data_IF_127760558832
#
_entry.id   IF_127760558832
#
_cell.length_a   1.000
_cell.length_b   1.000
_cell.length_c   1.000
_cell.angle_alpha   90.00
_cell.angle_beta   90.00
_cell.angle_gamma   90.00
#
_symmetry.space_group_name_H-M   'P 1'
#
loop_
_entity.id
_entity.type
_entity.pdbx_description
1 polymer ?
#
# COMPACT_ATOMS: atom_id res chain seq x y z
N UNK A 1 16.11 4.26 4.79
CA UNK A 1 14.82 4.67 4.41
C UNK A 1 14.39 5.90 3.94
N UNK A 2 13.36 6.29 3.14
CA UNK A 2 13.03 7.47 2.27
C UNK A 2 12.01 8.37 2.26
N UNK A 3 11.73 8.92 2.16
CA UNK A 3 10.85 10.77 1.78
C UNK A 3 9.20 10.16 1.50
N UNK A 4 9.23 9.12 1.73
CA UNK A 4 7.74 8.79 1.02
C UNK A 4 6.48 9.34 1.51
N UNK A 5 6.50 9.60 2.91
CA UNK A 5 5.42 10.66 3.21
C UNK A 5 4.96 11.63 2.48
N UNK A 6 5.83 12.69 2.71
CA UNK A 6 5.89 14.14 2.23
C UNK A 6 5.03 13.81 0.52
N UNK A 7 5.44 12.74 -0.21
CA UNK A 7 5.06 12.53 -1.64
C UNK A 7 3.88 11.47 -1.58
N UNK A 8 3.46 11.04 -0.58
CA UNK A 8 2.30 10.84 -0.53
C UNK A 8 1.45 11.93 0.35
N UNK A 9 1.91 12.67 0.83
CA UNK A 9 0.59 13.89 1.39
C UNK A 9 0.53 15.03 -0.08
N UNK A 10 1.26 15.07 -0.53
CA UNK A 10 1.48 15.65 -2.25
C UNK A 10 0.77 15.70 -2.70
N UNK A 11 0.65 14.11 -3.28
CA UNK A 11 -0.46 12.86 -3.87
C UNK A 11 -2.10 13.70 -3.68
N UNK A 12 -1.93 13.14 -1.95
CA UNK A 12 -3.41 13.27 -1.38
C UNK A 12 -4.30 14.70 -1.60
N UNK A 13 -3.37 15.58 -1.29
CA UNK A 13 -3.22 17.40 -0.89
C UNK A 13 -2.92 18.32 -1.87
N UNK A 14 -1.76 18.20 -2.31
CA UNK A 14 -1.25 19.65 -3.43
C UNK A 14 -1.73 19.00 -4.65
N UNK A 15 -1.61 17.83 -5.50
CA UNK A 15 -1.51 17.67 -6.75
C UNK A 15 -3.25 17.85 -7.11
N UNK A 16 -3.88 18.85 -7.77
CA UNK A 16 -4.53 18.89 -8.67
C UNK A 16 -4.93 17.14 -9.85
N UNK A 17 -6.32 17.00 -9.19
CA UNK A 17 -6.78 15.44 -9.58
C UNK A 17 -8.05 16.10 -10.21
N UNK A 18 -8.36 16.13 -11.54
CA UNK A 18 -9.81 15.85 -12.58
C UNK A 18 -10.76 15.21 -12.04
N UNK A 19 -12.11 16.16 -11.19
CA UNK A 19 -12.67 15.39 -10.55
C UNK A 19 -13.51 14.12 -10.90
N UNK A 20 -13.53 14.23 -12.46
CA UNK A 20 -14.30 13.07 -13.08
C UNK A 20 -13.38 12.15 -14.12
N UNK A 21 -12.33 11.80 -13.57
CA UNK A 21 -11.38 10.99 -14.04
C UNK A 21 -10.64 9.61 -12.77
N UNK A 22 -10.41 8.99 -13.69
CA UNK A 22 -9.31 7.72 -13.17
C UNK A 22 -8.37 8.27 -12.04
N UNK A 23 -8.62 8.08 -11.07
CA UNK A 23 -7.30 8.27 -10.41
C UNK A 23 -6.30 7.76 -10.14
N UNK A 24 -5.17 7.60 -10.31
CA UNK A 24 -3.95 6.56 -9.71
C UNK A 24 -2.38 7.20 -9.76
N UNK A 25 -2.09 6.99 -8.55
CA UNK A 25 -0.89 7.26 -8.23
C UNK A 25 -0.34 5.77 -7.93
N UNK A 26 1.03 5.80 -8.76
CA UNK A 26 2.00 5.09 -8.70
C UNK A 26 3.26 5.12 -7.73
N UNK A 27 3.43 4.80 -6.54
CA UNK A 27 4.88 4.49 -6.03
C UNK A 27 5.20 3.57 -6.10
N UNK A 28 6.86 4.02 -6.51
CA UNK A 28 8.22 3.08 -7.16
C UNK A 28 9.29 3.33 -5.78
N UNK A 29 9.66 2.44 -5.13
CA UNK A 29 10.25 2.10 -4.28
C UNK A 29 11.28 1.25 -4.08
N UNK A 30 12.31 1.10 -3.30
CA UNK A 30 13.36 0.13 -3.03
C UNK A 30 13.41 -0.13 -1.66
N UNK A 31 13.00 0.79 -0.67
CA UNK A 31 13.26 0.87 0.51
C UNK A 31 11.68 1.84 1.08
N UNK A 32 11.78 1.56 2.74
CA UNK A 32 10.67 1.86 3.57
C UNK A 32 10.44 3.66 3.70
N UNK A 33 9.68 4.00 4.26
CA UNK A 33 9.64 5.41 4.65
C UNK A 33 10.40 5.42 6.31
N UNK A 34 10.46 6.87 6.34
CA UNK A 34 10.74 7.10 7.29
C UNK A 34 10.32 6.81 8.79
N UNK A 35 10.56 5.85 10.01
CA UNK A 35 10.07 5.99 10.68
C UNK A 35 9.68 4.31 11.15
N UNK A 36 9.44 3.34 9.90
CA UNK A 36 9.41 2.35 9.85
C UNK A 36 9.96 1.24 10.33
N UNK A 37 11.34 1.60 10.07
CA UNK A 37 12.59 0.47 10.68
C UNK A 37 13.72 1.70 11.28
N UNK A 38 13.62 1.02 12.78
CA UNK A 38 14.48 2.17 13.29
C UNK A 38 15.80 1.84 13.16
N UNK A 39 16.83 0.77 12.45
CA UNK A 39 18.09 0.52 11.98
C UNK A 39 18.52 1.14 10.98
N UNK A 40 19.40 1.99 11.61
CA UNK A 40 19.87 3.11 10.47
C UNK A 40 19.26 4.39 10.08
N UNK A 41 17.72 4.07 10.90
CA UNK A 41 16.81 5.78 10.86
C UNK A 41 17.74 6.67 10.83
N UNK A 42 18.11 7.98 10.44
CA UNK A 42 18.25 9.17 11.08
C UNK A 42 16.72 9.87 11.19
N UNK A 43 15.57 9.30 11.05
CA UNK A 43 14.50 9.90 11.31
C UNK A 43 13.22 8.80 11.84
N UNK A 44 14.03 8.23 12.98
CA UNK A 44 13.13 6.67 13.47
C UNK A 44 11.73 7.44 14.09
N UNK A 45 11.56 8.24 14.14
CA UNK A 45 10.01 8.82 15.00
C UNK A 45 9.21 9.64 13.68
N UNK A 46 9.48 9.09 12.23
CA UNK A 46 9.09 9.54 10.81
C UNK A 46 9.48 10.88 10.42
N UNK A 47 8.97 11.13 9.10
CA UNK A 47 9.55 11.80 8.32
C UNK A 47 9.41 13.83 9.01
N UNK A 48 10.42 14.28 8.85
CA UNK A 48 10.57 15.84 9.43
C UNK A 48 9.64 16.60 8.96
N UNK A 49 8.80 16.43 7.48
CA UNK A 49 7.29 17.06 7.35
C UNK A 49 6.43 16.67 8.50
N UNK A 50 6.09 15.86 8.75
CA UNK A 50 5.20 15.56 10.27
C UNK A 50 4.60 14.72 9.62
N UNK A 51 4.41 14.27 8.51
CA UNK A 51 3.03 13.94 7.92
C UNK A 51 3.40 12.26 7.72
N UNK A 52 1.82 11.46 8.19
CA UNK A 52 2.09 9.94 8.89
C UNK A 52 1.66 9.55 7.02
N UNK A 53 2.70 8.21 6.55
CA UNK A 53 2.32 7.75 4.99
C UNK A 53 1.13 6.86 5.45
N UNK A 54 0.56 6.57 6.37
CA UNK A 54 -0.44 5.42 6.20
C UNK A 54 -1.99 6.06 6.49
N UNK A 55 -1.98 7.67 7.48
CA UNK A 55 -3.05 8.38 7.20
C UNK A 55 -2.67 8.55 5.68
N UNK A 56 -1.94 9.84 5.00
CA UNK A 56 -1.98 10.00 3.98
C UNK A 56 -2.77 8.51 2.88
N UNK A 57 -2.41 7.48 2.55
CA UNK A 57 -2.98 5.92 1.63
C UNK A 57 -4.21 6.26 2.07
N UNK A 58 -4.71 6.64 3.49
CA UNK A 58 -6.27 6.51 3.53
C UNK A 58 -6.84 8.00 3.04
N UNK A 59 -6.27 8.69 3.20
CA UNK A 59 -6.57 9.87 2.18
C UNK A 59 -6.78 9.79 0.96
N UNK A 60 -5.91 9.21 0.17
CA UNK A 60 -6.05 8.63 -0.77
C UNK A 60 -7.11 7.89 -1.29
N UNK A 61 -7.15 6.91 -0.34
CA UNK A 61 -8.56 5.89 -0.66
C UNK A 61 -9.65 6.66 -0.66
N UNK A 62 -9.87 7.72 0.35
CA UNK A 62 -10.73 8.62 0.33
C UNK A 62 -11.03 9.89 -0.87
N UNK A 63 -10.29 10.04 -1.25
CA UNK A 63 -10.40 10.99 -2.49
C UNK A 63 -10.48 9.87 -3.58
N UNK A 64 -10.57 8.90 -3.61
CA UNK A 64 -10.85 7.85 -4.56
C UNK A 64 -9.59 7.28 -5.77
N UNK A 65 -8.11 8.06 -5.17
CA UNK A 65 -7.21 7.95 -5.67
C UNK A 65 -7.05 6.12 -5.32
N UNK A 66 -6.42 5.62 -6.39
CA UNK A 66 -5.98 4.48 -6.43
C UNK A 66 -4.11 4.33 -6.47
N UNK A 67 -4.00 3.56 -5.46
CA UNK A 67 -2.35 3.64 -5.16
C UNK A 67 -1.88 1.93 -5.65
N UNK A 68 -0.77 2.36 -6.34
CA UNK A 68 -0.07 0.83 -7.22
C UNK A 68 1.55 1.39 -6.60
N UNK A 69 1.81 0.46 -6.12
CA UNK A 69 3.52 0.07 -5.11
C UNK A 69 4.13 -0.84 -6.16
N UNK A 70 5.13 -0.14 -6.49
CA UNK A 70 6.09 -0.94 -7.44
C UNK A 70 7.65 -1.07 -6.61
N UNK A 71 7.72 -2.53 -6.20
CA UNK A 71 8.87 -2.56 -4.94
C UNK A 71 9.60 -3.21 -6.07
N UNK A 72 11.07 -2.22 -5.54
CA UNK A 72 12.31 -2.64 -6.70
C UNK A 72 13.01 -3.87 -5.57
N UNK A 73 12.92 -5.18 -6.72
CA UNK A 73 13.45 -6.16 -6.15
C UNK A 73 14.91 -6.18 -6.27
N UNK A 74 16.11 -6.55 -5.36
CA UNK A 74 16.07 -7.09 -4.21
C UNK A 74 15.52 -6.68 -2.86
N UNK A 75 15.88 -4.98 -3.39
CA UNK A 75 16.00 -4.23 -1.98
C UNK A 75 14.49 -4.36 -1.52
N UNK A 76 13.57 -3.98 -2.11
CA UNK A 76 12.01 -4.11 -1.51
C UNK A 76 11.92 -5.60 -0.89
N UNK A 77 12.75 -6.06 -0.78
CA UNK A 77 11.76 -7.83 -0.73
C UNK A 77 11.19 -7.71 0.92
N UNK A 78 12.23 -7.38 1.74
CA UNK A 78 12.56 -7.22 3.26
C UNK A 78 10.74 -6.17 3.35
N UNK A 79 10.58 -5.07 2.37
CA UNK A 79 9.10 -4.32 2.89
C UNK A 79 8.13 -4.22 2.43
N UNK A 80 8.03 -5.83 1.80
CA UNK A 80 7.09 -6.24 0.39
C UNK A 80 5.53 -5.83 1.31
N UNK A 81 5.34 -6.96 2.35
CA UNK A 81 4.20 -6.35 2.86
C UNK A 81 3.93 -5.44 3.22
N UNK A 82 4.94 -4.35 3.77
CA UNK A 82 4.41 -2.72 3.82
C UNK A 82 3.80 -2.19 3.09
N UNK A 83 4.66 -1.96 1.52
CA UNK A 83 3.93 -1.67 0.41
C UNK A 83 2.80 -2.45 -0.45
N UNK A 84 2.53 -3.87 -0.13
CA UNK A 84 1.10 -4.22 -0.15
C UNK A 84 -0.07 -3.80 0.71
N UNK A 85 0.18 -3.53 1.42
CA UNK A 85 -0.37 -2.95 2.84
C UNK A 85 -0.98 -1.62 2.52
N UNK A 86 -0.17 -1.16 2.23
CA UNK A 86 -0.49 0.63 1.28
C UNK A 86 -1.35 0.77 0.31
N UNK A 87 -0.78 -0.09 -0.97
CA UNK A 87 -1.31 -0.38 -1.82
C UNK A 87 -2.81 -1.24 -1.61
N UNK A 88 -3.05 -2.15 -1.02
CA UNK A 88 -4.25 -2.70 -0.81
C UNK A 88 -5.51 -1.57 -0.18
N UNK A 89 -4.68 -1.27 0.76
CA UNK A 89 -5.33 -0.13 1.35
C UNK A 89 -6.34 0.95 0.54
N UNK A 90 -5.85 1.11 -0.56
CA UNK A 90 -6.59 2.03 -1.70
C UNK A 90 -7.15 1.27 -2.41
N UNK A 91 -7.63 -0.31 -2.92
CA UNK A 91 -7.43 -0.81 -3.42
C UNK A 91 -7.17 -1.23 -5.09
N UNK A 92 -5.38 -0.68 -4.85
CA UNK A 92 -4.67 -1.09 -5.35
C UNK A 92 -3.76 -2.31 -5.59
N UNK A 93 -2.76 -2.46 -6.16
CA UNK A 93 -1.76 -3.84 -5.99
C UNK A 93 -0.16 -3.31 -6.12
N UNK A 94 0.44 -4.56 -5.23
CA UNK A 94 1.77 -4.31 -5.06
C UNK A 94 2.60 -5.26 -6.38
N UNK A 95 3.80 -4.99 -6.83
CA UNK A 95 3.74 -5.11 -8.27
C UNK A 95 5.52 -5.04 -8.16
N UNK A 96 6.56 -6.88 -7.95
CA UNK A 96 7.71 -6.56 -7.83
C UNK A 96 8.10 -6.02 -8.94
N UNK A 97 9.57 -5.80 -9.05
CA UNK A 97 9.92 -5.25 -10.65
C UNK A 97 11.74 -5.72 -10.11
N UNK A 98 11.91 -6.49 -11.03
CA UNK A 98 13.17 -7.26 -10.75
C UNK A 98 14.09 -6.71 -12.22
N UNK A 99 13.60 -5.79 -12.78
CA UNK A 99 14.23 -5.12 -14.07
C UNK A 99 13.64 -4.25 -14.26
N UNK A 100 14.52 -3.12 -14.58
CA UNK A 100 13.74 -1.53 -15.20
C UNK A 100 12.73 -1.68 -16.46
N UNK A 101 13.39 -2.33 -17.14
CA UNK A 101 13.72 -2.82 -18.64
C UNK A 101 11.55 -2.94 -18.54
N UNK A 102 10.68 -3.62 -17.56
CA UNK A 102 9.35 -3.63 -17.64
C UNK A 102 9.11 -2.39 -17.01
N UNK A 103 9.67 -1.38 -16.26
CA UNK A 103 8.50 -0.39 -15.68
C UNK A 103 8.22 0.01 -16.53
N UNK A 104 7.81 0.73 -17.72
CA UNK A 104 7.03 1.45 -18.70
C UNK A 104 5.66 0.31 -18.86
N UNK A 105 5.78 -1.19 -19.24
CA UNK A 105 4.88 -2.30 -19.17
C UNK A 105 4.23 -2.05 -17.99
N UNK A 106 5.01 -2.24 -16.67
CA UNK A 106 3.69 -2.02 -15.49
C UNK A 106 3.22 -0.67 -15.19
N UNK A 107 3.68 -0.14 -15.69
CA UNK A 107 2.73 1.59 -15.35
C UNK A 107 1.84 1.46 -16.41
N UNK A 108 1.42 0.92 -17.59
CA UNK A 108 1.03 1.14 -18.46
C UNK A 108 -0.27 0.24 -18.39
N UNK A 109 0.59 -1.22 -18.02
CA UNK A 109 -0.83 -2.52 -17.74
C UNK A 109 -1.20 -1.55 -16.36
N UNK A 110 -0.65 -1.31 -15.63
CA UNK A 110 -1.35 -0.98 -14.07
C UNK A 110 -2.86 0.01 -14.37
N UNK A 111 -2.69 0.66 -15.38
CA UNK A 111 -3.13 2.28 -15.49
C UNK A 111 -4.35 1.54 -16.40
N UNK A 112 -4.41 0.46 -17.27
CA UNK A 112 -5.01 0.23 -18.05
C UNK A 112 -6.08 -0.91 -17.19
N UNK A 113 -5.37 -1.28 -16.31
CA UNK A 113 -6.37 -2.50 -15.44
C UNK A 113 -7.31 -1.43 -14.31
N UNK A 114 -6.83 -0.35 -14.04
CA UNK A 114 -7.16 0.33 -12.83
C UNK A 114 -8.11 0.95 -13.96
N UNK A 115 -8.57 1.50 -15.01
CA UNK A 115 -9.18 1.62 -16.03
C UNK A 115 -10.30 1.11 -15.90
N UNK A 116 -10.17 -0.38 -16.11
CA UNK A 116 -11.13 -1.29 -16.57
C UNK A 116 -11.90 -1.73 -15.19
N UNK A 117 -10.85 -1.57 -14.42
CA UNK A 117 -11.79 -1.53 -12.68
C UNK A 117 -12.79 -0.67 -12.34
N UNK A 118 -12.60 0.74 -12.88
CA UNK A 118 -13.46 1.79 -12.49
C UNK A 118 -14.66 1.43 -13.10
N UNK A 119 -14.69 0.74 -14.28
CA UNK A 119 -15.77 0.23 -15.27
C UNK A 119 -17.05 -0.34 -14.31
N UNK A 120 -16.33 -0.94 -13.68
CA UNK A 120 -17.16 -1.96 -12.78
C UNK A 120 -17.67 -1.47 -11.31
N UNK A 121 -16.86 -0.01 -11.00
CA UNK A 121 -17.30 0.34 -9.62
C UNK A 121 -19.24 0.57 -9.30
N UNK A 122 -19.67 1.17 -10.36
CA UNK A 122 -20.98 1.22 -10.05
C UNK A 122 -22.20 -0.23 -9.90
N UNK A 123 -21.63 -0.94 -10.49
CA UNK A 123 -22.38 -2.41 -10.21
C UNK A 123 -21.64 -2.54 -9.02
N UNK A 124 -20.89 -2.37 -8.32
CA UNK A 124 -20.47 -3.27 -6.50
C UNK A 124 -20.80 -1.77 -5.83
N UNK A 125 -20.81 -0.63 -6.02
CA UNK A 125 -21.53 0.23 -5.62
C UNK A 125 -22.98 0.39 -4.87
N UNK A 126 -23.82 0.11 -5.82
CA UNK A 126 -24.89 -0.49 -5.46
C UNK A 126 -25.21 -1.59 -3.69
N UNK A 127 -24.73 -2.16 -4.57
CA UNK A 127 -24.73 -3.62 -3.43
C UNK A 127 -23.82 -3.54 -2.63
N UNK A 128 -22.55 -2.28 -2.22
CA UNK A 128 -22.04 -1.90 -1.19
C UNK A 128 -23.11 -1.23 -0.07
N UNK A 129 -23.65 -0.10 -1.05
CA UNK A 129 -24.78 0.40 -0.42
C UNK A 129 -25.45 -0.32 0.15
N UNK A 130 -26.47 -1.16 -0.16
CA UNK A 130 -27.52 -2.03 0.22
C UNK A 130 -27.06 -2.66 1.69
N UNK A 131 -25.65 -3.66 1.28
CA UNK A 131 -25.35 -4.22 2.44
C UNK A 131 -24.99 -3.00 3.86
N UNK A 132 -24.39 -1.79 3.27
CA UNK A 132 -24.34 -1.09 4.50
C UNK A 132 -26.07 -0.55 5.55
N UNK A 133 -26.57 -0.29 4.13
CA UNK A 133 -27.78 0.09 5.01
C UNK A 133 -28.83 -1.04 5.96
N UNK A 134 -28.69 -2.11 5.56
CA UNK A 134 -29.53 -3.22 6.22
C UNK A 134 -28.89 -3.95 7.70
N UNK A 135 -27.23 -3.79 7.55
CA UNK A 135 -26.55 -4.02 8.84
C UNK A 135 -26.63 -2.80 9.94
N UNK A 136 -26.18 -1.44 8.93
CA UNK A 136 -26.25 -0.10 9.70
C UNK A 136 -25.05 -0.15 10.92
N UNK A 137 -24.05 -0.87 10.11
CA UNK A 137 -22.90 -0.99 10.88
C UNK A 137 -21.72 -1.37 9.93
N UNK A 138 -20.63 -1.88 10.26
CA UNK A 138 -19.36 -2.01 9.46
C UNK A 138 -19.63 -3.06 8.21
N UNK A 139 -19.43 -2.68 6.95
CA UNK A 139 -19.48 -3.89 5.55
C UNK A 139 -18.18 -4.62 6.06
N UNK A 140 -19.14 -6.31 5.68
CA UNK A 140 -17.87 -7.74 6.01
C UNK A 140 -17.83 -7.51 4.85
N UNK A 141 -16.56 -6.79 4.52
CA UNK A 141 -15.18 -7.01 3.06
C UNK A 141 -15.19 -8.25 1.91
N UNK A 142 -15.04 -9.21 3.55
CA UNK A 142 -14.95 -10.68 2.95
C UNK A 142 -15.87 -11.63 2.40
N UNK A 143 -16.80 -11.40 3.14
CA UNK A 143 -18.61 -12.18 2.64
C UNK A 143 -19.27 -11.66 1.69
N UNK A 144 -18.91 -10.18 1.14
CA UNK A 144 -19.22 -9.28 0.45
C UNK A 144 -18.75 -9.90 -0.96
N UNK A 145 -17.28 -9.64 -1.11
CA UNK A 145 -16.47 -9.71 -1.74
C UNK A 145 -16.45 -11.02 -2.44
N UNK A 146 -16.60 -12.34 -1.21
CA UNK A 146 -17.35 -13.65 -1.98
C UNK A 146 -18.58 -13.88 -2.63
N UNK A 147 -19.67 -13.48 -2.18
CA UNK A 147 -20.75 -12.90 -2.84
C UNK A 147 -21.03 -12.40 -3.64
N UNK A 148 -20.23 -11.03 -4.49
CA UNK A 148 -20.14 -9.95 -5.62
C UNK A 148 -19.23 -11.77 -6.30
N UNK A 149 -18.34 -11.62 -6.21
CA UNK A 149 -17.63 -12.85 -7.29
C UNK A 149 -18.50 -13.58 -7.83
N UNK A 150 -18.94 -14.65 -7.03
CA UNK A 150 -19.96 -15.25 -7.02
C UNK A 150 -20.95 -14.82 -8.48
N UNK A 151 -21.53 -13.72 -8.15
CA UNK A 151 -22.75 -12.69 -8.89
C UNK A 151 -21.72 -12.89 -10.43
N UNK A 152 -20.88 -11.66 -10.02
CA UNK A 152 -20.03 -11.38 -11.10
C UNK A 152 -19.39 -12.31 -12.20
N UNK A 153 -18.89 -13.39 -11.22
CA UNK A 153 -18.16 -14.56 -12.66
C UNK A 153 -19.14 -15.17 -13.12
N UNK A 154 -19.84 -15.31 -12.19
CA UNK A 154 -21.56 -15.82 -13.30
C UNK A 154 -22.28 -15.15 -14.40
N UNK A 155 -22.26 -13.73 -14.17
CA UNK A 155 -22.59 -13.39 -15.28
C UNK A 155 -21.58 -12.74 -15.99
N UNK A 156 -20.45 -13.44 -16.20
CA UNK A 156 -19.30 -13.25 -17.36
C UNK A 156 -18.47 -12.19 -17.20
N UNK A 157 -18.42 -11.76 -16.35
CA UNK A 157 -17.81 -10.31 -15.87
C UNK A 157 -16.30 -10.07 -16.48
N UNK A 158 -15.89 -9.64 -17.06
CA UNK A 158 -14.31 -9.35 -17.55
C UNK A 158 -13.75 -8.35 -17.22
N UNK A 159 -12.22 -8.34 -17.03
CA UNK A 159 -11.34 -7.27 -16.47
C UNK A 159 -10.24 -7.37 -17.27
N UNK A 160 -9.68 -6.69 -17.38
CA UNK A 160 -7.90 -6.36 -17.24
C UNK A 160 -7.33 -7.19 -16.65
N UNK A 161 -6.38 -7.55 -16.73
CA UNK A 161 -5.54 -7.92 -15.31
C UNK A 161 -4.08 -7.74 -15.87
N UNK A 162 -2.93 -7.20 -14.78
CA UNK A 162 -1.41 -6.93 -15.40
C UNK A 162 -0.51 -8.26 -15.39
N UNK A 163 -0.03 -8.75 -15.65
CA UNK A 163 0.39 -10.60 -15.71
C UNK A 163 2.10 -10.23 -15.63
N UNK A 164 3.07 -10.77 -14.73
CA UNK A 164 4.29 -11.24 -14.90
C UNK A 164 4.75 -12.60 -14.89
N UNK A 165 5.36 -12.95 -16.59
CA UNK A 165 5.93 -14.06 -16.30
C UNK A 165 7.40 -14.05 -15.82
N UNK A 166 7.61 -15.41 -15.23
CA UNK A 166 8.89 -15.17 -14.63
C UNK A 166 9.36 -16.54 -15.01
N UNK A 167 10.46 -16.49 -15.68
CA UNK A 167 10.82 -17.94 -16.04
C UNK A 167 11.40 -18.77 -15.34
N UNK A 168 11.14 -18.69 -13.86
CA UNK A 168 10.92 -19.80 -12.72
C UNK A 168 10.37 -20.42 -12.50
N UNK A 169 8.71 -20.31 -12.96
CA UNK A 169 7.66 -20.64 -12.76
C UNK A 169 6.77 -20.75 -11.50
N UNK A 170 7.23 -19.57 -10.54
CA UNK A 170 6.22 -18.98 -9.95
C UNK A 170 5.43 -17.72 -10.70
N UNK A 171 3.99 -18.11 -10.66
CA UNK A 171 3.14 -17.56 -11.10
C UNK A 171 2.96 -15.93 -11.02
N UNK A 172 2.05 -15.05 -11.72
CA UNK A 172 1.97 -13.89 -11.31
C UNK A 172 1.98 -13.17 -10.56
N UNK A 173 1.95 -11.46 -10.50
CA UNK A 173 1.89 -10.21 -9.48
C UNK A 173 1.25 -11.44 -8.06
N UNK A 174 2.42 -11.32 -6.44
CA UNK A 174 2.19 -11.93 -5.82
C UNK A 174 0.34 -11.58 -5.17
N UNK A 175 -0.08 -12.37 -4.09
CA UNK A 175 -1.49 -12.59 -4.11
C UNK A 175 -1.09 -12.07 -2.26
N UNK A 176 -2.33 -11.18 -1.96
CA UNK A 176 -2.18 -10.40 -0.93
C UNK A 176 -1.82 -11.62 0.56
N UNK A 177 -0.97 -11.34 1.21
CA UNK A 177 -0.67 -11.67 2.00
C UNK A 177 -1.30 -11.45 3.20
N UNK A 178 -1.47 -12.33 4.63
CA UNK A 178 -1.96 -12.18 5.75
C UNK A 178 -1.48 -10.74 6.48
N UNK A 179 -0.11 -10.81 6.68
CA UNK A 179 0.18 -9.51 6.92
C UNK A 179 -0.18 -8.25 6.62
N UNK A 180 0.18 -8.42 5.40
CA UNK A 180 -0.05 -6.82 4.36
C UNK A 180 -1.65 -6.85 4.62
N UNK A 181 -2.37 -7.47 4.29
CA UNK A 181 -3.73 -7.44 4.51
C UNK A 181 -4.09 -6.77 5.98
N UNK A 182 -3.58 -7.51 7.03
CA UNK A 182 -3.52 -7.11 8.88
C UNK A 182 -2.43 -5.54 8.87
N UNK A 183 -1.89 -5.37 8.26
CA UNK A 183 -1.02 -3.77 8.58
C UNK A 183 -1.83 -2.97 7.74
N UNK A 184 -2.86 -3.16 6.68
CA UNK A 184 -3.91 -1.97 5.81
C UNK A 184 -4.69 -2.27 6.41
N UNK A 185 -5.15 -2.37 7.80
CA UNK A 185 -6.12 -1.81 8.84
C UNK A 185 -5.92 -1.15 9.71
N UNK A 186 -4.18 -0.88 9.97
CA UNK A 186 -3.86 0.04 10.96
C UNK A 186 -3.77 1.73 10.54
N UNK A 187 -3.83 2.41 11.42
CA UNK A 187 -4.33 3.93 11.45
C UNK A 187 -3.21 4.79 10.59
N UNK A 188 -2.21 4.08 11.98
CA UNK A 188 -0.63 5.24 12.00
C UNK A 188 0.47 4.48 11.41
N UNK A 189 1.41 5.00 11.22
CA UNK A 189 2.42 4.25 10.76
C UNK A 189 3.63 3.56 12.30
N UNK A 190 3.27 4.53 13.28
CA UNK A 190 3.48 4.06 14.49
C UNK A 190 3.03 2.50 15.40
N UNK A 191 1.96 2.48 14.68
CA UNK A 191 1.38 1.18 15.03
C UNK A 191 1.86 0.07 13.98
N UNK A 192 1.57 0.83 12.89
CA UNK A 192 2.49 -0.26 11.50
C UNK A 192 4.21 -0.51 12.39
N UNK A 193 4.46 0.05 12.67
CA UNK A 193 6.00 0.26 13.12
C UNK A 193 6.05 -0.70 14.62
N UNK A 194 4.86 -0.42 15.40
CA UNK A 194 5.23 -1.32 16.78
C UNK A 194 5.03 -2.99 16.19
N UNK A 195 4.00 -3.25 15.27
CA UNK A 195 3.38 -4.69 14.86
C UNK A 195 4.88 -5.12 13.98
N UNK A 196 5.24 -4.55 13.29
CA UNK A 196 6.27 -4.83 12.10
C UNK A 196 7.99 -5.14 13.10
N UNK A 197 8.09 -4.40 14.10
CA UNK A 197 9.34 -4.83 14.88
C UNK A 197 8.73 -6.27 15.48
N UNK A 198 8.18 -6.29 15.93
CA UNK A 198 7.29 -7.46 17.51
C UNK A 198 7.28 -8.59 15.95
N UNK A 199 7.27 -8.51 14.84
CA UNK A 199 6.95 -9.76 14.25
C UNK A 199 8.22 -10.16 13.43
N UNK A 200 9.25 -8.82 13.61
CA UNK A 200 11.05 -9.10 13.22
C UNK A 200 11.86 -10.05 14.69
N UNK A 201 11.02 -9.49 15.64
CA UNK A 201 11.70 -10.44 16.95
C UNK A 201 11.05 -11.65 17.44
N UNK A 202 10.28 -12.38 16.56
CA UNK A 202 10.23 -13.77 16.33
C UNK A 202 11.40 -14.58 15.65
N UNK A 203 12.67 -14.85 15.96
CA UNK A 203 13.36 -15.87 15.34
C UNK A 203 13.07 -17.13 14.86
N UNK A 204 13.29 -17.25 13.59
CA UNK A 204 13.31 -18.96 13.27
C UNK A 204 13.82 -19.42 13.81
N UNK A 205 13.31 -20.33 14.61
CA UNK A 205 14.00 -20.90 15.40
C UNK A 205 15.01 -21.91 14.49
N UNK A 206 16.38 -22.31 14.67
CA UNK A 206 17.16 -23.18 13.76
C UNK A 206 16.34 -24.41 13.56
N UNK A 207 16.35 -24.88 12.59
CA UNK A 207 15.66 -26.04 12.42
C UNK A 207 17.05 -27.38 12.68
N UNK A 208 16.99 -27.59 13.88
CA UNK A 208 18.19 -28.94 14.39
C UNK A 208 17.95 -29.99 13.43
N UNK A 209 18.90 -30.23 12.34
CA UNK A 209 18.58 -31.42 11.74
C UNK A 209 18.67 -32.87 13.04
N UNK A 210 17.85 -33.46 13.06
CA UNK A 210 18.35 -34.44 13.81
C UNK A 210 18.78 -36.17 13.01
N UNK A 211 19.54 -36.43 12.53
CA UNK A 211 20.31 -37.10 11.67
C UNK A 211 20.12 -38.77 12.86
N UNK A 212 19.40 -39.59 12.44
CA UNK A 212 19.62 -41.04 12.91
C UNK A 212 20.12 -41.96 14.01
N UNK A 213 19.78 -42.92 14.28
CA UNK A 213 20.01 -44.32 15.21
C UNK A 213 19.54 -44.48 16.37
N UNK A 214 19.02 -45.55 17.12
CA UNK A 214 18.36 -46.93 16.86
C UNK A 214 18.52 -47.55 17.45
N UNK A 215 17.44 -48.26 17.77
CA UNK A 215 17.40 -49.79 18.19
C UNK A 215 17.93 -50.56 19.78
N UNK A 216 17.09 -51.05 20.27
CA UNK A 216 16.84 -51.69 21.62
C UNK A 216 16.31 -50.97 22.79
N UNK A 217 15.60 -51.79 23.76
CA UNK A 217 15.12 -53.46 23.68
C UNK A 217 14.90 -53.88 25.47
N UNK A 218 13.37 -54.11 25.72
CA UNK A 218 12.94 -54.37 26.80
C UNK A 218 12.36 -54.03 28.07
N UNK A 219 11.62 -54.57 28.29
CA UNK A 219 10.42 -54.18 29.68
C UNK A 219 10.98 -54.91 31.05
N UNK A 220 10.23 -53.49 32.21
CA UNK A 220 9.79 -54.22 32.89
C UNK A 220 9.25 -53.11 33.84
N UNK A 221 7.88 -53.69 34.36
CA UNK A 221 7.80 -53.02 35.35
C UNK A 221 7.15 -51.55 35.95
N UNK A 222 5.54 -51.66 36.47
CA UNK A 222 5.37 -50.02 36.91
C UNK A 222 5.86 -49.89 38.55
N UNK A 223 6.00 -48.60 39.21
CA UNK A 223 6.02 -47.94 40.32
C UNK A 223 5.37 -46.47 40.46
N UNK A 224 4.48 -46.58 41.08
CA UNK A 224 4.23 -45.40 41.61
C UNK A 224 4.37 -44.68 41.78
N UNK A 225 4.75 -43.29 41.96
CA UNK A 225 4.92 -42.27 42.87
C UNK A 225 4.22 -41.09 42.81
N UNK A 226 3.29 -40.63 43.53
CA UNK A 226 2.79 -38.98 43.38
C UNK A 226 3.58 -37.91 43.58
N UNK A 227 3.31 -36.98 42.42
CA UNK A 227 3.69 -35.63 42.43
C UNK A 227 2.44 -34.43 42.14
N UNK A 228 2.52 -34.04 44.01
CA UNK A 228 1.81 -32.73 44.24
C UNK A 228 1.73 -31.42 43.58
N UNK A 229 0.72 -31.01 43.33
CA UNK A 229 0.52 -29.51 42.44
C UNK A 229 1.28 -28.78 43.58
N UNK A 230 2.07 -27.74 42.69
CA UNK A 230 2.02 -26.39 43.45
C UNK A 230 1.41 -25.33 42.49
N UNK A 231 0.26 -24.64 43.11
CA UNK A 231 -0.75 -23.55 43.40
C UNK A 231 0.35 -22.28 43.13
N UNK A 232 0.57 -21.86 42.04
CA UNK A 232 0.97 -20.61 41.88
C UNK A 232 0.25 -19.32 42.20
N UNK A 233 -0.09 -18.82 43.35
CA UNK A 233 -1.01 -17.29 43.29
C UNK A 233 -0.65 -16.59 42.55
N UNK A 234 -1.77 -16.16 41.36
CA UNK A 234 -1.31 -14.77 40.98
C UNK A 234 -1.89 -13.05 41.93
N UNK A 235 -1.54 -12.92 42.48
CA UNK A 235 -1.71 -11.10 42.99
C UNK A 235 -2.07 -10.49 42.06
N UNK A 236 -3.51 -9.96 42.28
CA UNK A 236 -4.53 -9.09 41.81
C UNK A 236 -4.46 -7.54 42.20
N UNK A 237 -3.61 -6.34 41.33
CA UNK A 237 -3.75 -5.00 41.91
C UNK A 237 -4.98 -4.42 42.09
N UNK A 238 -4.95 -3.97 43.74
CA UNK A 238 -6.34 -3.39 44.03
C UNK A 238 -6.11 -1.86 43.41
N UNK A 239 -7.16 -1.78 42.34
CA UNK A 239 -7.60 -0.47 42.35
C UNK A 239 -8.82 0.66 43.36
N UNK A 240 -8.35 1.71 43.45
CA UNK A 240 -9.34 2.34 44.41
C UNK A 240 -10.30 3.38 43.74
N UNK A 241 -11.24 3.28 43.91
CA UNK A 241 -13.08 3.63 44.04
C UNK A 241 -12.20 5.28 44.30
N UNK A 242 -12.54 6.30 43.64
CA UNK A 242 -12.84 7.30 44.06
C UNK A 242 -14.16 8.17 42.98
N UNK A 243 -15.46 8.24 44.15
CA UNK A 243 -16.29 9.34 44.33
C UNK A 243 -16.35 9.92 43.31
N UNK A 244 -18.14 9.71 42.60
CA UNK A 244 -18.59 10.26 41.71
C UNK A 244 -18.89 12.40 43.01
N UNK A 245 -18.76 13.30 42.24
CA UNK A 245 -19.30 14.46 43.12
C UNK A 245 -19.63 14.97 41.87
N UNK A 246 -21.25 15.17 41.70
CA UNK A 246 -22.03 15.90 40.95
C UNK A 246 -22.12 17.39 41.59
N UNK A 247 -22.02 17.91 40.38
CA UNK A 247 -22.63 19.45 40.43
C UNK A 247 -23.20 20.26 38.98
N UNK A 248 -24.41 20.30 39.31
CA UNK A 248 -25.21 21.01 38.52
C UNK A 248 -25.09 22.42 38.66
N UNK A 249 -25.01 23.06 37.05
CA UNK A 249 -25.26 24.63 36.78
C UNK A 249 -25.90 25.23 35.46
N UNK A 250 -27.21 24.75 35.72
CA UNK A 250 -27.88 25.32 33.95
C UNK A 250 -27.76 26.95 34.34
N UNK A 251 -27.53 27.41 33.15
CA UNK A 251 -28.43 28.96 33.14
C UNK A 251 -27.95 29.34 31.23
N UNK A 252 -28.47 29.01 30.53
CA UNK A 252 -29.88 29.60 29.52
C UNK A 252 -29.50 30.96 29.39
N UNK A 253 -29.92 30.95 27.54
CA UNK A 253 -30.44 31.56 26.65
C UNK A 253 -29.13 32.52 26.00
N UNK A 254 -29.54 33.15 24.97
CA UNK A 254 -30.50 33.12 24.00
C UNK A 254 -30.09 33.84 22.48
N UNK A 255 -30.77 33.14 21.17
CA UNK A 255 -30.44 33.30 20.04
C UNK A 255 -30.07 35.09 19.37
N UNK A 256 -29.24 35.05 18.04
CA UNK A 256 -30.17 35.93 17.31
C UNK A 256 -29.14 35.22 16.03
N UNK A 257 -30.39 35.41 15.14
CA UNK A 257 -30.46 35.02 13.59
C UNK A 257 -29.72 36.19 13.01
N UNK A 258 -29.04 35.96 11.81
CA UNK A 258 -28.87 36.77 11.01
C UNK A 258 -28.11 35.99 9.40
N UNK A 259 -28.82 35.94 8.45
CA UNK A 259 -29.02 35.26 6.87
C UNK A 259 -28.01 36.98 6.51
N UNK A 260 -26.65 36.56 5.16
CA UNK A 260 -27.00 37.39 4.33
C UNK A 260 -26.54 36.53 3.43
N UNK A 261 -27.86 36.09 1.86
CA UNK A 261 -27.45 35.65 0.47
C UNK A 261 -26.49 37.45 -0.03
N UNK A 262 -25.70 36.85 -0.72
CA UNK A 262 -24.84 37.93 -1.66
C UNK A 262 -25.15 36.91 -3.01
N UNK A 263 -26.23 37.63 -3.85
CA UNK A 263 -26.06 37.26 -5.35
C UNK A 263 -25.49 38.22 -5.82
N UNK A 264 -24.40 38.06 -6.40
CA UNK A 264 -23.76 38.95 -7.83
C UNK A 264 -22.72 37.74 -8.87
N UNK A 265 -22.87 38.20 -10.22
CA UNK A 265 -23.31 38.36 -11.43
C UNK A 265 -23.13 37.98 -12.27
N UNK A 266 -23.40 37.33 -13.24
CA UNK A 266 -23.33 37.27 -14.64
C UNK A 266 -22.41 37.91 -15.59
N UNK A 267 -21.32 37.71 -15.85
CA UNK A 267 -20.71 38.98 -16.78
C UNK A 267 -20.06 37.93 -17.63
N UNK A 268 -20.34 37.56 -18.96
CA UNK A 268 -20.39 37.49 -20.47
C UNK A 268 -19.28 38.17 -20.88
N UNK A 269 -18.04 37.44 -20.90
CA UNK A 269 -16.78 38.32 -21.47
C UNK A 269 -16.29 37.71 -22.48
N UNK A 270 -16.50 38.10 -24.20
CA UNK A 270 -16.76 37.11 -25.43
C UNK A 270 -15.07 37.94 -25.73
N UNK A 271 -14.18 36.95 -26.35
CA UNK A 271 -12.75 36.83 -26.93
C UNK A 271 -11.89 38.24 -27.15
N UNK A 272 -10.76 37.90 -27.57
CA UNK A 272 -10.04 38.12 -28.18
C UNK A 272 -8.36 37.59 -27.62
N UNK A 273 -7.49 36.30 -28.03
CA UNK A 273 -6.90 35.98 -29.19
C UNK A 273 -5.94 37.83 -29.14
N UNK A 274 -4.36 37.62 -28.83
CA UNK A 274 -3.81 37.93 -29.40
C UNK A 274 -2.54 36.81 -29.13
N UNK A 275 -2.01 36.99 -30.09
CA UNK A 275 -0.47 36.72 -30.16
C UNK A 275 0.27 37.65 -29.94
N UNK A 276 1.54 37.13 -29.38
CA UNK A 276 2.69 37.87 -28.60
C UNK A 276 3.52 36.62 -29.47
N UNK A 277 4.28 37.40 -30.42
CA UNK A 277 5.35 36.57 -30.97
C UNK A 277 6.51 37.61 -30.75
N UNK A 278 7.31 37.05 -29.45
CA UNK A 278 8.56 37.89 -29.14
C UNK A 278 9.95 36.95 -29.58
N UNK A 279 10.27 37.42 -31.04
CA UNK A 279 11.73 37.01 -31.62
C UNK A 279 13.32 37.58 -30.93
N UNK A 280 13.42 36.42 -29.99
CA UNK A 280 14.95 37.12 -29.58
C UNK A 280 16.04 35.84 -29.54
N UNK A 281 16.60 35.95 -30.72
CA UNK A 281 17.78 35.41 -31.00
C UNK A 281 18.93 35.58 -29.90
N UNK A 282 19.36 34.83 -29.35
CA UNK A 282 20.56 35.09 -28.92
C UNK A 282 21.78 34.15 -28.97
N UNK A 283 22.72 34.35 -29.96
CA UNK A 283 23.63 33.92 -30.12
C UNK A 283 24.54 33.47 -28.61
N UNK A 284 24.83 32.52 -28.41
CA UNK A 284 26.03 31.97 -27.37
C UNK A 284 27.49 31.41 -28.25
N UNK A 285 28.25 32.16 -28.27
CA UNK A 285 29.48 31.65 -28.89
C UNK A 285 29.80 30.27 -28.27
N UNK A 286 30.40 29.46 -28.85
CA UNK A 286 31.30 28.32 -28.66
C UNK A 286 32.72 28.96 -28.10
N UNK A 287 33.29 27.73 -27.11
CA UNK A 287 34.60 27.90 -26.40
C UNK A 287 34.86 26.83 -26.27
N UNK A 288 35.45 26.23 -27.16
CA UNK A 288 36.32 24.93 -27.12
C UNK A 288 37.33 24.77 -26.61
N UNK A 289 37.17 24.15 -25.58
CA UNK A 289 38.71 24.38 -24.76
C UNK A 289 39.46 22.36 -24.37
N UNK A 290 40.02 22.40 -25.00
CA UNK A 290 40.87 21.18 -25.19
C UNK A 290 42.18 21.11 -23.98
N UNK A 291 41.85 19.91 -23.00
CA UNK A 291 43.23 19.75 -22.89
C UNK A 291 43.07 18.14 -22.65
N UNK A 292 44.19 17.63 -23.07
CA UNK A 292 45.27 16.48 -22.99
C UNK A 292 44.95 15.48 -22.02
N UNK A 293 45.80 14.32 -22.38
CA UNK A 293 45.39 12.93 -21.99
C UNK A 293 47.08 12.62 -21.01
N UNK A 294 46.40 12.44 -20.02
CA UNK A 294 47.76 11.62 -19.21
C UNK A 294 47.48 10.37 -18.83
N UNK A 295 48.37 9.54 -19.92
CA UNK A 295 48.64 7.88 -19.59
C UNK A 295 48.72 7.40 -18.22
N UNK A 296 47.83 6.56 -17.52
CA UNK A 296 48.46 5.91 -16.56
C UNK A 296 48.52 4.18 -16.66
N UNK A 297 49.47 3.82 -16.34
CA UNK A 297 49.99 2.13 -16.88
C UNK A 297 49.12 1.49 -16.24
N UNK A 298 48.67 0.58 -16.81
CA UNK A 298 47.67 -1.05 -16.71
C UNK A 298 48.77 -1.85 -16.08
N UNK A 299 48.37 -2.22 -14.94
CA UNK A 299 48.11 -3.56 -13.75
C UNK A 299 47.36 -4.63 -14.60
N UNK A 300 47.78 -5.72 -15.14
CA UNK A 300 47.17 -6.78 -15.55
C UNK A 300 47.02 -7.79 -14.37
N UNK A 301 46.01 -7.91 -14.04
CA UNK A 301 45.51 -8.81 -12.65
C UNK A 301 44.09 -10.01 -13.78
N UNK A 302 44.62 -10.96 -13.83
CA UNK A 302 43.86 -11.89 -14.87
C UNK A 302 42.19 -12.29 -14.75
N UNK A 303 41.82 -11.56 -16.11
CA UNK A 303 40.26 -11.75 -16.22
C UNK A 303 39.67 -12.99 -15.85
N UNK A 304 38.84 -12.70 -14.71
CA UNK A 304 38.05 -13.66 -14.43
C UNK A 304 36.85 -13.98 -15.91
N UNK A 305 37.00 -15.29 -15.84
CA UNK A 305 35.71 -15.03 -17.73
C UNK A 305 34.46 -14.76 -16.74
N UNK A 306 34.02 -14.08 -17.28
CA UNK A 306 32.60 -13.19 -16.99
C UNK A 306 31.45 -14.75 -17.22
N UNK A 307 31.02 -14.80 -15.89
CA UNK A 307 29.83 -15.56 -16.30
C UNK A 307 28.73 -15.06 -17.37
N UNK A 308 28.39 -15.93 -17.81
CA UNK A 308 27.07 -15.37 -19.00
C UNK A 308 25.98 -15.33 -18.34
N UNK A 309 25.88 -13.93 -17.90
CA UNK A 309 24.87 -13.61 -17.10
C UNK A 309 23.51 -13.49 -18.38
N UNK A 310 22.78 -14.53 -18.58
CA UNK A 310 21.98 -14.70 -19.70
C UNK A 310 20.68 -13.41 -18.87
N UNK A 311 20.77 -12.35 -19.21
CA UNK A 311 19.17 -11.35 -19.06
C UNK A 311 18.38 -12.15 -18.59
N UNK A 312 17.99 -12.59 -17.57
CA UNK A 312 16.36 -13.15 -17.26
C UNK A 312 15.37 -12.23 -17.60
N UNK A 313 15.07 -11.77 -18.48
CA UNK A 313 13.44 -10.63 -18.58
C UNK A 313 12.55 -11.23 -18.37
N UNK A 314 12.13 -11.36 -17.27
CA UNK A 314 10.76 -11.22 -16.93
C UNK A 314 9.78 -10.44 -17.96
N UNK A 315 8.97 -10.83 -18.21
CA UNK A 315 7.72 -10.45 -19.43
C UNK A 315 6.50 -10.04 -18.55
N UNK A 316 5.95 -8.80 -18.93
CA UNK A 316 4.96 -8.01 -18.29
C UNK A 316 3.91 -8.15 -19.37
N UNK A 317 2.96 -8.88 -18.88
CA UNK A 317 1.87 -9.07 -20.29
C UNK A 317 0.61 -8.36 -19.70
N UNK A 318 -0.54 -8.36 -20.31
CA UNK A 318 -1.92 -7.14 -19.55
C UNK A 318 -2.93 -8.54 -20.28
N UNK A 319 -3.33 -9.18 -19.98
CA UNK A 319 -4.41 -10.00 -19.94
C UNK A 319 -5.73 -9.22 -19.92
N UNK A 320 -6.04 -9.26 -21.72
CA UNK A 320 -7.32 -8.97 -22.02
C UNK A 320 -8.70 -9.45 -21.83
N UNK A 321 -9.70 -9.02 -21.63
CA UNK A 321 -11.12 -9.73 -21.02
C UNK A 321 -10.91 -11.10 -20.86
N UNK A 322 -10.43 -11.43 -19.63
CA UNK A 322 -10.10 -12.39 -18.52
C UNK A 322 -11.63 -12.10 -17.69
N UNK A 323 -12.58 -13.44 -17.00
CA UNK A 323 -12.77 -13.48 -16.06
C UNK A 323 -12.42 -12.80 -14.60
N UNK A 324 -12.99 -11.89 -14.13
CA UNK A 324 -13.17 -10.91 -12.74
C UNK A 324 -12.48 -12.24 -12.37
N UNK A 325 -11.39 -11.66 -11.17
CA UNK A 325 -10.74 -12.78 -10.31
C UNK A 325 -11.08 -12.19 -9.14
N UNK A 326 -11.16 -13.12 -7.70
CA UNK A 326 -11.73 -12.93 -7.10
C UNK A 326 -10.65 -11.53 -6.03
N UNK A 327 -9.42 -11.57 -6.81
CA UNK A 327 -8.56 -10.32 -5.76
C UNK A 327 -9.47 -8.97 -6.80
N UNK A 328 -9.98 -9.04 -7.63
CA UNK A 328 -9.93 -7.83 -8.68
C UNK A 328 -11.62 -7.20 -7.71
N UNK A 329 -12.43 -8.49 -7.52
CA UNK A 329 -13.70 -8.25 -6.52
C UNK A 329 -13.21 -7.80 -5.54
N UNK A 330 -12.23 -8.13 -4.72
CA UNK A 330 -12.13 -7.48 -3.58
C UNK A 330 -11.58 -6.15 -3.38
N UNK A 331 -10.44 -5.64 -4.28
CA UNK A 331 -10.83 -4.74 -4.61
C UNK A 331 -11.36 -3.55 -5.33
N UNK A 332 -12.38 -3.71 -5.69
CA UNK A 332 -13.34 -3.09 -6.33
C UNK A 332 -14.73 -2.97 -4.89
N UNK A 333 -14.57 -4.12 -4.13
CA UNK A 333 -15.43 -3.31 -2.78
C UNK A 333 -14.72 -2.94 -1.76
N UNK A 334 -13.12 -3.00 -1.55
CA UNK A 334 -12.56 -1.99 -1.03
C UNK A 334 -12.84 -0.81 -1.24
N UNK A 335 -12.47 -0.09 -2.58
CA UNK A 335 -12.18 1.10 -3.34
C UNK A 335 -14.38 1.23 -2.89
N UNK A 336 -14.83 1.04 -2.96
CA UNK A 336 -16.54 1.30 -2.92
C UNK A 336 -16.30 1.48 -1.31
N UNK A 337 -16.14 0.95 -0.57
CA UNK A 337 -16.25 1.09 1.06
C UNK A 337 -15.30 2.73 1.35
N UNK A 338 -14.15 2.80 0.84
CA UNK A 338 -13.23 3.77 0.86
C UNK A 338 -14.03 5.23 0.89
N UNK A 339 -14.65 5.17 -0.70
CA UNK A 339 -14.88 6.55 -1.52
C UNK A 339 -16.06 6.84 -0.38
N UNK A 340 -16.94 6.27 0.54
CA UNK A 340 -17.91 5.66 0.96
C UNK A 340 -18.23 6.00 2.30
N UNK A 341 -17.06 6.41 3.03
CA UNK A 341 -16.24 7.10 4.52
C UNK A 341 -16.49 8.69 4.36
N UNK A 342 -16.05 9.18 3.07
CA UNK A 342 -16.09 10.60 2.57
C UNK A 342 -17.51 11.47 2.41
N UNK A 343 -18.73 10.12 2.08
CA UNK A 343 -20.24 10.45 1.56
C UNK A 343 -21.13 10.78 3.15
N UNK A 344 -20.63 10.21 4.25
CA UNK A 344 -20.63 9.95 5.33
C UNK A 344 -20.71 11.01 6.52
N UNK A 345 -19.28 11.20 5.85
CA UNK A 345 -18.81 12.23 7.17
C UNK A 345 -18.70 13.76 6.71
#
# INVERSE_FOLDING_TARGET
PEAMAPALHAAAHTLSWRTNAVKIAILIADAPPHGLDVNGDSWPNGDPSGHDPIECVALLAEHGITLYTIGCEPSATVYRDFLMALAFKTGGQYIPLDTCANLASVIVGSAKEEISLERLIAQVHEEVMREAALRGGPVDETELTRRLHEVMQSGGVKARRVKMDNPGGTKNIPSLTPTAEYLSTLTTLTEVRDKWVANKAIPTAPFAPTLFGGLFGASTTPASTSIRTKKTRVRTPVIKKKSVKTRKTATKAKNIVKKKKAKRSVVRGTRRSTRIAFSGNHEVEEEEKSTENEEMETSTLPAAKPAKMVPHISHVTLADDELLDVSQTRRLVRKCVARNKLKSA
#
